data_IF_753584352910
#
_entry.id   IF_753584352910
#
_cell.length_a   1.000
_cell.length_b   1.000
_cell.length_c   1.000
_cell.angle_alpha   90.00
_cell.angle_beta   90.00
_cell.angle_gamma   90.00
#
_symmetry.space_group_name_H-M   'P 1'
#
loop_
_entity.id
_entity.type
_entity.pdbx_description
1 polymer ?
#
# COMPACT_ATOMS: atom_id res chain seq x y z
N UNK A 1 39.41 -31.35 8.60
CA UNK A 1 39.76 -30.61 7.78
C UNK A 1 38.64 -31.61 6.80
N UNK A 2 37.82 -31.14 5.79
CA UNK A 2 36.92 -31.03 5.26
C UNK A 2 36.29 -30.39 4.39
N UNK A 3 36.44 -29.61 4.74
CA UNK A 3 35.93 -28.12 4.60
C UNK A 3 35.60 -27.37 3.25
N UNK A 4 35.45 -28.20 2.18
CA UNK A 4 35.28 -27.27 0.83
C UNK A 4 33.88 -27.54 0.30
N UNK A 5 33.13 -26.51 0.23
CA UNK A 5 31.28 -26.22 -0.28
C UNK A 5 31.25 -26.99 -1.50
N UNK A 6 30.66 -27.88 -1.52
CA UNK A 6 30.05 -27.91 -2.55
C UNK A 6 29.09 -26.31 -2.89
N UNK A 7 28.89 -26.01 -3.85
CA UNK A 7 28.28 -24.74 -4.07
C UNK A 7 26.26 -25.21 -4.21
N UNK A 8 26.09 -24.51 -3.09
CA UNK A 8 24.58 -24.80 -3.01
C UNK A 8 24.00 -25.57 -4.20
N UNK A 9 23.24 -26.45 -3.79
CA UNK A 9 22.16 -26.22 -5.03
C UNK A 9 21.18 -25.16 -5.16
N UNK A 10 20.92 -25.31 -6.73
CA UNK A 10 20.04 -24.16 -7.22
C UNK A 10 18.70 -24.08 -6.19
N UNK A 11 18.05 -25.35 -6.02
CA UNK A 11 17.53 -26.14 -5.19
C UNK A 11 17.01 -25.57 -3.93
N UNK A 12 18.11 -25.81 -2.86
CA UNK A 12 18.64 -25.12 -1.73
C UNK A 12 18.85 -23.80 -1.49
N UNK A 13 19.23 -22.83 -2.53
CA UNK A 13 19.50 -21.87 -2.96
C UNK A 13 18.19 -20.98 -2.74
N UNK A 14 16.92 -21.52 -3.66
CA UNK A 14 15.83 -21.23 -3.45
C UNK A 14 15.02 -21.04 -2.38
N UNK A 15 15.33 -22.41 -1.58
CA UNK A 15 14.58 -22.63 0.00
C UNK A 15 15.45 -22.15 0.92
N UNK A 16 16.03 -21.25 0.81
CA UNK A 16 16.80 -20.57 1.61
C UNK A 16 16.10 -18.98 1.60
N UNK A 17 16.11 -18.37 0.37
CA UNK A 17 15.32 -17.56 0.07
C UNK A 17 14.28 -17.20 -0.23
N UNK A 18 13.44 -17.86 -0.09
CA UNK A 18 12.20 -18.07 0.27
C UNK A 18 12.06 -18.26 1.75
N UNK A 19 12.55 -18.98 2.18
CA UNK A 19 12.62 -18.84 3.87
C UNK A 19 12.90 -17.29 4.15
N UNK A 20 14.00 -16.52 3.83
CA UNK A 20 14.14 -15.43 4.16
C UNK A 20 12.78 -14.42 3.64
N UNK A 21 12.58 -14.58 2.59
CA UNK A 21 11.32 -13.60 1.96
C UNK A 21 10.36 -13.66 3.28
N UNK A 22 9.72 -14.90 3.60
CA UNK A 22 9.13 -15.20 4.63
C UNK A 22 9.24 -14.08 6.24
N UNK A 23 10.43 -14.91 6.28
CA UNK A 23 11.02 -14.16 7.48
C UNK A 23 11.05 -12.59 7.71
N UNK A 24 11.80 -12.06 6.48
CA UNK A 24 11.73 -10.11 5.94
C UNK A 24 9.53 -9.79 5.91
N UNK A 25 9.04 -10.51 5.63
CA UNK A 25 7.42 -10.10 5.89
C UNK A 25 6.62 -10.12 6.91
N UNK A 26 7.35 -11.51 7.76
CA UNK A 26 7.04 -11.47 8.97
C UNK A 26 7.35 -10.07 10.29
N UNK A 27 8.77 -9.57 9.61
CA UNK A 27 9.76 -8.84 10.55
C UNK A 27 8.52 -7.43 9.86
N UNK A 28 8.17 -7.30 8.60
CA UNK A 28 7.52 -6.24 7.98
C UNK A 28 5.74 -6.03 8.77
N UNK A 29 5.37 -6.96 8.71
CA UNK A 29 4.05 -7.07 9.82
C UNK A 29 4.19 -6.97 10.91
N UNK A 30 4.97 -6.74 11.76
CA UNK A 30 5.22 -7.12 13.00
C UNK A 30 5.61 -5.49 13.52
N UNK A 31 6.62 -4.52 12.87
CA UNK A 31 6.90 -3.50 12.48
C UNK A 31 5.25 -2.83 11.90
N UNK A 32 4.59 -3.04 11.22
CA UNK A 32 3.44 -2.31 10.90
C UNK A 32 2.47 -2.49 12.13
N UNK A 33 2.70 -3.20 12.87
CA UNK A 33 1.46 -3.64 14.17
C UNK A 33 2.22 -2.79 15.28
N UNK A 34 3.38 -2.44 15.42
CA UNK A 34 4.21 -1.60 16.28
C UNK A 34 3.69 0.13 15.40
N UNK A 35 3.74 0.46 14.23
CA UNK A 35 3.25 1.63 13.61
C UNK A 35 2.11 2.03 14.23
N UNK A 36 0.93 1.25 13.96
CA UNK A 36 -0.39 1.31 14.54
C UNK A 36 -0.53 1.59 15.82
N UNK A 37 -0.01 0.93 17.10
CA UNK A 37 -0.12 1.70 17.95
C UNK A 37 0.80 2.53 18.61
N UNK A 38 1.41 2.94 17.60
CA UNK A 38 2.36 4.30 17.77
C UNK A 38 0.88 5.17 16.91
N UNK A 39 0.39 4.74 15.73
CA UNK A 39 -0.80 5.68 15.49
C UNK A 39 -1.23 6.58 16.16
N UNK A 40 -2.03 5.38 17.19
CA UNK A 40 -3.03 5.53 18.59
C UNK A 40 -2.65 6.29 19.34
N UNK A 41 -1.42 6.09 20.04
CA UNK A 41 -1.05 7.00 20.67
C UNK A 41 -0.66 8.49 20.16
N UNK A 42 -0.33 8.61 19.45
CA UNK A 42 -0.22 10.01 18.87
C UNK A 42 -1.58 10.75 18.49
N UNK A 43 -2.46 9.67 18.02
CA UNK A 43 -3.70 10.37 17.72
C UNK A 43 -4.23 10.59 19.31
N UNK A 44 -4.36 9.68 20.25
CA UNK A 44 -4.68 10.47 21.51
C UNK A 44 -3.77 11.35 21.97
N UNK A 45 -2.98 11.85 21.67
CA UNK A 45 -1.85 12.53 22.43
C UNK A 45 -1.87 14.18 21.53
N UNK A 46 -2.55 14.01 20.35
CA UNK A 46 -2.76 15.33 19.19
C UNK A 46 -4.46 15.78 19.80
N UNK A 47 -5.42 15.07 20.01
CA UNK A 47 -6.54 15.28 21.03
C UNK A 47 -6.57 15.75 21.79
N UNK A 48 -5.48 15.52 23.46
CA UNK A 48 -5.00 16.14 23.82
C UNK A 48 -4.38 17.47 24.05
N UNK A 49 -3.60 17.50 23.08
CA UNK A 49 -3.26 18.86 22.87
C UNK A 49 -3.74 20.42 22.35
N UNK A 50 -4.67 19.60 21.56
CA UNK A 50 -6.16 20.68 20.92
C UNK A 50 -6.74 20.41 22.09
N UNK A 51 -7.36 19.83 22.69
CA UNK A 51 -8.22 20.53 24.18
C UNK A 51 -7.62 21.19 25.18
N UNK A 52 -6.20 21.50 25.15
CA UNK A 52 -5.37 22.61 26.07
C UNK A 52 -5.15 23.68 25.10
N UNK A 53 -5.38 23.87 24.12
CA UNK A 53 -5.77 24.98 22.85
C UNK A 53 -3.99 25.30 23.08
N UNK A 54 -3.49 23.97 22.90
CA UNK A 54 -1.69 24.51 22.56
C UNK A 54 -1.71 23.55 20.68
N UNK A 55 -2.25 24.60 20.11
CA UNK A 55 -2.48 24.07 18.62
C UNK A 55 -0.92 24.11 18.00
N UNK A 56 0.12 24.57 18.26
CA UNK A 56 1.05 24.67 17.47
C UNK A 56 1.99 23.27 17.51
N UNK A 57 2.06 22.67 19.04
CA UNK A 57 2.20 21.37 19.73
C UNK A 57 1.44 20.25 19.14
N UNK A 58 -0.18 20.28 19.07
CA UNK A 58 -0.78 19.43 17.82
C UNK A 58 -0.53 19.44 16.43
N UNK A 59 -0.05 20.53 16.03
CA UNK A 59 0.63 20.53 14.02
C UNK A 59 1.79 20.05 14.30
N UNK A 60 2.58 19.94 15.31
CA UNK A 60 3.73 19.46 15.24
C UNK A 60 3.73 17.66 15.00
N UNK A 61 2.95 16.90 15.88
CA UNK A 61 2.68 15.89 16.43
C UNK A 61 1.82 15.65 15.40
N UNK A 62 0.41 16.38 14.44
CA UNK A 62 -0.39 15.98 13.47
C UNK A 62 0.68 15.62 12.01
N UNK A 63 2.19 16.09 12.06
CA UNK A 63 3.29 15.97 10.67
C UNK A 63 3.64 15.00 11.36
N UNK A 64 3.88 14.19 12.57
CA UNK A 64 4.66 13.09 12.46
C UNK A 64 3.68 11.73 11.87
N UNK A 65 2.43 12.39 12.77
CA UNK A 65 1.23 11.08 12.29
C UNK A 65 1.13 11.00 10.97
N UNK A 66 1.04 12.05 10.15
CA UNK A 66 1.27 11.91 8.66
C UNK A 66 2.39 11.48 8.02
N UNK A 67 3.09 11.60 8.83
CA UNK A 67 4.55 10.77 8.58
C UNK A 67 4.30 9.34 8.30
N UNK A 68 4.03 8.72 9.88
CA UNK A 68 3.88 8.14 10.35
C UNK A 68 3.06 6.52 9.44
N UNK A 69 1.52 7.41 8.97
CA UNK A 69 0.76 7.14 8.13
C UNK A 69 1.24 6.53 6.75
N UNK A 70 1.90 7.65 6.09
CA UNK A 70 3.09 7.49 5.15
C UNK A 70 4.02 6.34 4.96
N UNK A 71 4.88 5.86 6.03
CA UNK A 71 5.31 4.98 6.29
C UNK A 71 4.92 3.65 6.49
N UNK A 72 3.93 3.48 7.02
CA UNK A 72 2.63 2.19 7.18
C UNK A 72 1.97 1.94 5.64
N UNK A 73 2.13 2.61 4.71
CA UNK A 73 1.46 2.28 3.82
C UNK A 73 2.59 2.14 2.49
N UNK A 74 3.66 2.99 2.86
CA UNK A 74 5.27 2.25 2.59
C UNK A 74 5.79 0.76 2.97
N UNK A 75 5.30 0.70 4.36
CA UNK A 75 5.59 -0.58 4.59
C UNK A 75 4.80 -1.80 3.63
N UNK A 76 3.29 -1.39 3.66
CA UNK A 76 2.34 -2.42 2.95
C UNK A 76 3.03 -2.93 1.70
N UNK A 77 3.22 -1.73 0.76
CA UNK A 77 3.92 -1.86 -0.80
C UNK A 77 5.35 -2.28 -0.72
N UNK A 78 6.27 -1.97 0.50
CA UNK A 78 7.36 -3.25 0.36
C UNK A 78 7.00 -4.30 0.85
N UNK A 79 6.16 -4.96 1.35
CA UNK A 79 5.46 -6.21 1.71
C UNK A 79 4.83 -7.34 0.21
N UNK A 80 4.23 -5.98 -0.43
CA UNK A 80 3.84 -6.44 -1.79
C UNK A 80 4.69 -6.76 -3.12
N UNK A 81 6.01 -5.37 -2.89
CA UNK A 81 7.47 -5.96 -3.61
C UNK A 81 7.74 -6.50 -3.36
N UNK A 82 8.50 -7.40 -1.70
CA UNK A 82 9.06 -8.42 -1.65
C UNK A 82 8.52 -10.09 -1.82
N UNK A 83 7.10 -10.03 -2.00
CA UNK A 83 6.33 -10.73 -2.02
C UNK A 83 6.37 -11.65 -4.02
N UNK A 84 6.35 -10.00 -4.39
CA UNK A 84 6.30 -10.51 -5.96
C UNK A 84 8.04 -10.55 -6.34
N UNK A 85 9.15 -9.89 -5.53
CA UNK A 85 10.57 -10.32 -6.12
C UNK A 85 10.30 -12.11 -5.94
N UNK A 86 9.75 -12.68 -4.46
CA UNK A 86 9.85 -14.16 -4.48
C UNK A 86 8.57 -15.10 -5.64
N UNK A 87 8.08 -14.72 -6.10
CA UNK A 87 7.27 -15.25 -7.01
C UNK A 87 8.16 -14.89 -8.36
N UNK A 88 8.58 -13.52 -8.87
CA UNK A 88 10.00 -13.32 -10.10
C UNK A 88 10.88 -14.98 -9.66
N UNK A 89 11.97 -14.91 -8.74
CA UNK A 89 12.69 -15.46 -8.17
C UNK A 89 11.98 -17.64 -8.63
N UNK A 90 11.17 -17.92 -8.35
CA UNK A 90 10.56 -18.87 -8.33
C UNK A 90 9.94 -19.24 -9.61
N UNK A 91 10.01 -18.85 -10.62
CA UNK A 91 9.16 -18.29 -12.07
C UNK A 91 11.11 -18.46 -12.73
N UNK A 92 12.02 -17.22 -12.08
CA UNK A 92 12.96 -17.53 -12.66
C UNK A 92 13.92 -19.40 -12.61
N UNK A 93 13.53 -19.63 -11.47
CA UNK A 93 13.98 -21.06 -10.89
C UNK A 93 13.72 -22.48 -12.05
N UNK A 94 12.26 -21.88 -12.02
CA UNK A 94 11.46 -23.27 -13.04
C UNK A 94 11.83 -23.00 -14.53
N UNK A 95 12.09 -21.67 -14.76
CA UNK A 95 12.43 -21.26 -16.46
C UNK A 95 14.32 -22.16 -16.00
N UNK A 96 15.33 -22.20 -15.36
CA UNK A 96 16.60 -22.67 -14.97
C UNK A 96 15.79 -24.07 -15.15
N UNK A 97 15.21 -24.71 -14.60
CA UNK A 97 15.32 -26.09 -14.71
C UNK A 97 13.98 -26.36 -16.27
N UNK A 98 13.74 -25.86 -16.73
CA UNK A 98 13.13 -26.23 -18.45
C UNK A 98 14.15 -25.60 -19.02
N UNK A 99 15.18 -24.76 -19.09
CA UNK A 99 16.43 -24.67 -19.73
C UNK A 99 17.67 -25.66 -19.44
N UNK A 100 17.89 -26.46 -18.36
CA UNK A 100 18.79 -27.54 -18.11
C UNK A 100 17.84 -28.87 -19.24
N UNK A 101 16.56 -29.24 -18.70
CA UNK A 101 15.60 -30.23 -20.05
C UNK A 101 15.83 -29.77 -21.01
N UNK A 102 15.64 -28.80 -21.68
CA UNK A 102 15.62 -28.32 -22.84
C UNK A 102 17.19 -28.21 -23.68
N UNK A 103 18.55 -28.63 -22.51
CA UNK A 103 19.39 -28.39 -22.58
C UNK A 103 19.56 -29.77 -23.37
N UNK A 104 19.84 -30.86 -22.07
CA UNK A 104 19.60 -32.04 -22.27
C UNK A 104 18.67 -32.56 -23.71
N UNK A 105 17.36 -32.50 -23.80
CA UNK A 105 16.71 -32.58 -24.43
C UNK A 105 17.36 -32.43 -26.10
N UNK A 106 18.47 -31.30 -26.34
CA UNK A 106 18.62 -30.53 -27.63
C UNK A 106 20.50 -31.72 -27.60
N UNK A 107 21.03 -31.77 -26.49
CA UNK A 107 22.30 -32.66 -26.35
C UNK A 107 21.68 -33.99 -27.13
N UNK A 108 20.79 -34.59 -26.77
CA UNK A 108 20.13 -35.88 -27.32
C UNK A 108 19.62 -36.12 -28.85
N UNK A 109 18.60 -34.29 -29.35
CA UNK A 109 17.99 -34.18 -30.53
C UNK A 109 19.37 -33.66 -31.60
N UNK A 110 20.51 -33.40 -31.15
CA UNK A 110 21.97 -33.21 -31.90
C UNK A 110 22.63 -34.38 -31.94
N UNK A 111 22.65 -35.44 -31.04
CA UNK A 111 22.90 -37.10 -31.43
C UNK A 111 21.81 -37.47 -32.47
N UNK A 112 20.68 -37.42 -32.47
CA UNK A 112 19.55 -37.66 -33.50
C UNK A 112 19.06 -36.60 -34.54
N UNK A 113 20.40 -35.45 -34.77
CA UNK A 113 19.83 -34.56 -35.89
C UNK A 113 20.41 -34.97 -36.95
N UNK A 114 21.03 -36.43 -37.01
CA UNK A 114 21.72 -36.67 -38.40
C UNK A 114 20.04 -37.52 -38.90
N UNK A 115 19.16 -37.41 -38.37
CA UNK A 115 17.52 -38.20 -38.86
C UNK A 115 16.34 -37.44 -38.54
N UNK A 116 16.28 -35.79 -38.24
CA UNK A 116 15.28 -35.57 -38.06
C UNK A 116 15.40 -33.59 -38.37
N UNK A 117 13.82 -32.58 -39.03
CA UNK A 117 14.63 -31.55 -39.69
C UNK A 117 14.81 -30.72 -38.12
N UNK A 118 15.31 -29.86 -37.91
CA UNK A 118 15.86 -28.80 -36.82
C UNK A 118 15.10 -28.15 -36.97
N UNK A 119 13.84 -27.63 -37.88
CA UNK A 119 13.36 -25.98 -38.04
C UNK A 119 12.60 -25.79 -37.39
N UNK A 120 11.03 -26.61 -36.40
CA UNK A 120 10.40 -26.73 -35.69
C UNK A 120 11.31 -25.94 -33.78
N UNK A 121 12.30 -26.29 -33.86
CA UNK A 121 12.41 -26.40 -32.59
C UNK A 121 13.62 -24.72 -32.18
N UNK A 122 13.82 -24.71 -33.73
CA UNK A 122 13.97 -22.99 -34.16
C UNK A 122 13.14 -22.35 -33.88
N UNK A 123 12.02 -22.33 -34.30
CA UNK A 123 10.93 -21.16 -34.19
C UNK A 123 10.18 -21.49 -32.74
N UNK A 124 10.22 -22.46 -32.13
CA UNK A 124 9.49 -22.69 -30.64
C UNK A 124 11.16 -21.56 -29.70
N UNK A 125 12.13 -21.93 -29.98
CA UNK A 125 12.97 -21.34 -29.24
C UNK A 125 12.62 -19.73 -29.64
N UNK A 126 12.57 -19.16 -30.74
CA UNK A 126 11.90 -17.56 -31.41
C UNK A 126 11.07 -17.22 -30.52
N UNK A 127 10.15 -17.56 -30.27
CA UNK A 127 8.31 -17.56 -29.56
C UNK A 127 8.42 -17.65 -28.43
N UNK A 128 9.34 -18.67 -27.57
CA UNK A 128 9.99 -18.28 -26.29
C UNK A 128 10.78 -17.30 -25.94
N UNK A 129 12.06 -16.63 -26.49
CA UNK A 129 12.90 -15.39 -26.32
C UNK A 129 11.28 -13.99 -26.66
N UNK A 130 10.28 -14.31 -27.46
CA UNK A 130 9.85 -13.29 -27.70
C UNK A 130 8.43 -12.83 -26.55
N UNK A 131 8.10 -14.06 -25.75
CA UNK A 131 7.29 -14.32 -24.91
C UNK A 131 8.08 -13.73 -23.88
N UNK A 132 9.42 -14.48 -23.35
CA UNK A 132 10.79 -13.54 -22.05
C UNK A 132 11.06 -12.42 -22.29
N UNK A 133 11.01 -11.30 -23.51
CA UNK A 133 11.10 -10.48 -23.56
C UNK A 133 9.89 -9.42 -23.22
N UNK A 134 8.66 -10.01 -23.67
CA UNK A 134 7.28 -9.14 -23.31
C UNK A 134 7.17 -9.51 -22.08
N UNK A 135 7.06 -10.88 -21.02
CA UNK A 135 7.21 -10.96 -19.79
C UNK A 135 8.70 -10.00 -18.92
N UNK A 136 9.46 -9.42 -19.63
CA UNK A 136 10.61 -8.87 -19.11
C UNK A 136 9.42 -6.98 -18.88
N UNK A 137 9.17 -7.07 -20.05
CA UNK A 137 8.81 -5.62 -20.51
C UNK A 137 7.65 -5.40 -19.28
N UNK A 138 6.86 -5.87 -19.00
CA UNK A 138 5.60 -5.99 -18.12
C UNK A 138 5.90 -6.04 -16.65
N UNK A 139 7.12 -6.44 -16.47
CA UNK A 139 7.39 -6.41 -14.89
C UNK A 139 8.06 -5.10 -14.74
N UNK A 140 9.11 -4.55 -15.62
CA UNK A 140 9.16 -3.35 -15.20
C UNK A 140 8.23 -2.04 -15.41
N UNK A 141 7.35 -2.42 -16.20
CA UNK A 141 6.18 -1.58 -16.39
C UNK A 141 5.15 -1.19 -15.01
N UNK A 142 5.19 -2.73 -14.10
CA UNK A 142 4.31 -3.16 -13.21
C UNK A 142 5.45 -2.14 -12.24
N UNK A 143 6.73 -2.43 -11.90
CA UNK A 143 7.40 -1.68 -10.98
C UNK A 143 7.52 -0.91 -10.96
N UNK A 144 7.92 0.44 -12.49
CA UNK A 144 7.76 2.22 -12.84
C UNK A 144 6.28 2.08 -11.97
N UNK A 145 5.12 1.33 -12.37
CA UNK A 145 3.77 1.75 -11.67
C UNK A 145 3.86 1.96 -10.12
N UNK A 146 4.12 0.51 -9.57
CA UNK A 146 4.68 0.64 -8.01
C UNK A 146 5.27 1.99 -7.63
N UNK A 147 6.37 2.30 -8.47
CA UNK A 147 7.32 3.04 -7.88
C UNK A 147 6.72 4.64 -7.88
N UNK A 148 6.04 4.47 -9.42
CA UNK A 148 5.08 5.81 -9.68
C UNK A 148 4.25 6.46 -8.05
N UNK A 149 3.76 5.00 -7.28
CA UNK A 149 2.97 5.19 -6.28
C UNK A 149 3.17 5.47 -4.98
N UNK A 150 4.59 4.98 -5.07
CA UNK A 150 5.27 5.04 -3.58
C UNK A 150 5.98 6.15 -3.23
N UNK A 151 6.52 7.37 -4.69
CA UNK A 151 7.34 7.83 -4.79
C UNK A 151 6.32 9.46 -5.28
N UNK A 152 5.46 9.51 -4.67
CA UNK A 152 4.66 11.01 -4.40
C UNK A 152 5.07 11.98 -3.26
N UNK A 153 6.24 12.99 -3.32
CA UNK A 153 6.57 13.39 -2.41
C UNK A 153 4.96 14.51 -2.02
N UNK A 154 4.81 14.63 -1.56
CA UNK A 154 3.80 15.09 -1.51
C UNK A 154 4.34 16.63 -0.99
N UNK A 155 4.07 18.40 -1.81
CA UNK A 155 4.54 19.48 -1.76
C UNK A 155 4.50 19.86 -0.41
N UNK A 156 5.32 20.73 0.61
CA UNK A 156 5.28 21.09 1.67
C UNK A 156 4.01 22.09 2.08
N UNK A 157 3.34 22.32 0.69
CA UNK A 157 1.99 23.05 0.82
C UNK A 157 0.92 22.09 1.17
N UNK A 158 0.91 21.17 0.68
CA UNK A 158 0.41 19.66 0.40
C UNK A 158 0.39 19.45 1.75
N UNK A 159 1.37 18.69 1.90
CA UNK A 159 1.44 18.28 3.73
C UNK A 159 0.83 18.82 4.54
N UNK A 160 1.14 20.69 4.96
CA UNK A 160 -0.12 21.65 5.56
C UNK A 160 -1.28 21.51 5.61
N UNK A 161 -2.21 21.02 4.09
CA UNK A 161 -3.00 20.89 3.95
C UNK A 161 -3.26 19.56 4.67
N UNK A 162 -2.92 18.31 4.35
CA UNK A 162 -3.02 17.25 5.15
C UNK A 162 -3.18 17.26 6.90
N UNK A 163 -2.28 17.95 7.19
CA UNK A 163 -2.25 17.98 8.62
C UNK A 163 -3.35 19.03 8.69
N UNK A 164 -3.55 20.35 8.43
CA UNK A 164 -4.97 20.38 8.65
C UNK A 164 -6.25 19.82 8.31
N UNK A 165 -6.31 19.08 7.68
CA UNK A 165 -7.65 18.04 7.18
C UNK A 165 -7.23 17.23 8.78
N UNK A 166 -6.23 16.45 8.91
CA UNK A 166 -6.00 15.27 10.08
C UNK A 166 -6.60 15.69 11.06
N UNK A 167 -6.18 17.11 11.58
CA UNK A 167 -6.75 18.08 12.77
C UNK A 167 -8.07 17.88 12.67
N UNK A 168 -9.14 18.00 11.83
CA UNK A 168 -10.48 18.34 11.81
C UNK A 168 -10.91 16.65 11.90
N UNK A 169 -10.28 15.59 11.17
CA UNK A 169 -10.56 15.07 11.31
C UNK A 169 -10.79 13.57 12.46
N UNK A 170 -9.61 14.38 13.34
CA UNK A 170 -9.03 14.00 14.58
C UNK A 170 -10.46 14.61 15.71
N UNK A 171 -11.02 15.99 15.54
CA UNK A 171 -12.44 16.71 16.35
C UNK A 171 -11.38 17.61 16.68
N UNK A 172 -10.93 18.30 16.24
CA UNK A 172 -10.94 19.74 17.25
C UNK A 172 -12.19 20.74 16.99
N UNK A 173 -13.22 20.15 15.93
CA UNK A 173 -14.69 21.23 15.71
C UNK A 173 -15.64 21.12 16.39
N UNK A 174 -15.46 19.86 17.03
CA UNK A 174 -17.10 19.56 18.20
C UNK A 174 -17.36 20.02 19.11
N UNK A 175 -16.04 20.23 19.95
CA UNK A 175 -16.43 20.85 21.54
C UNK A 175 -16.14 22.53 20.94
N UNK A 176 -15.62 23.31 19.92
CA UNK A 176 -15.06 24.79 20.06
C UNK A 176 -16.77 25.61 19.30
N UNK A 177 -17.71 24.11 18.72
CA UNK A 177 -18.71 24.85 18.22
C UNK A 177 -19.74 24.57 19.35
N UNK A 178 -20.09 23.35 19.64
CA UNK A 178 -20.86 23.07 21.29
C UNK A 178 -20.82 24.14 22.12
N UNK A 179 -19.30 24.83 22.11
CA UNK A 179 -19.32 25.62 23.56
C UNK A 179 -19.49 27.44 23.44
N UNK A 180 -19.68 26.93 21.83
CA UNK A 180 -20.01 28.90 21.55
C UNK A 180 -21.98 28.58 21.26
N UNK A 181 -22.45 27.70 21.01
CA UNK A 181 -23.83 28.14 21.13
C UNK A 181 -24.46 28.44 22.59
N UNK A 182 -25.00 29.42 22.43
CA UNK A 182 -25.48 30.03 23.78
C UNK A 182 -26.60 29.29 24.69
N UNK A 183 -26.25 28.42 26.02
CA UNK A 183 -26.86 28.34 26.71
C UNK A 183 -28.46 28.34 26.71
N UNK A 184 -29.45 28.16 25.83
CA UNK A 184 -30.90 28.63 26.21
C UNK A 184 -31.25 28.38 27.62
N UNK A 185 -31.60 29.42 28.15
CA UNK A 185 -32.19 29.93 29.25
C UNK A 185 -33.39 28.44 29.40
N UNK A 186 -33.32 27.65 30.71
CA UNK A 186 -34.37 26.82 30.50
C UNK A 186 -35.08 27.57 31.45
N UNK A 187 -36.18 27.80 30.87
CA UNK A 187 -37.54 28.25 30.85
C UNK A 187 -38.11 28.79 30.02
N UNK A 188 -38.61 27.84 29.04
CA UNK A 188 -39.93 28.49 28.19
C UNK A 188 -40.80 27.27 29.04
N UNK A 189 -41.53 27.18 29.91
CA UNK A 189 -42.70 25.72 29.79
C UNK A 189 -43.47 25.43 28.49
N UNK A 190 -44.34 25.09 28.55
CA UNK A 190 -45.17 23.90 27.39
C UNK A 190 -46.37 25.39 26.51
N UNK A 191 -45.63 25.32 25.58
CA UNK A 191 -46.45 25.52 24.86
C UNK A 191 -46.55 25.30 22.80
N UNK A 192 -47.00 24.11 23.14
CA UNK A 192 -47.77 23.89 21.39
C UNK A 192 -48.42 24.27 20.54
N UNK A 193 -47.38 25.04 19.90
CA UNK A 193 -48.75 26.39 19.07
C UNK A 193 -48.57 25.36 17.76
N UNK A 194 -49.91 25.46 17.65
CA UNK A 194 -50.28 24.35 15.60
C UNK A 194 -49.80 25.96 14.79
N UNK A 195 -48.78 25.97 14.07
CA UNK A 195 -48.49 25.96 12.64
C UNK A 195 -49.98 26.46 12.14
N UNK A 196 -50.48 27.41 12.23
CA UNK A 196 -52.14 27.16 11.66
C UNK A 196 -52.04 27.75 10.07
N UNK A 197 -52.71 27.20 9.29
CA UNK A 197 -52.86 26.86 7.68
C UNK A 197 -52.94 27.97 7.11
N UNK A 198 -53.48 29.21 7.41
CA UNK A 198 -53.79 30.13 6.83
C UNK A 198 -52.32 30.91 6.66
N UNK A 199 -51.22 30.82 7.37
CA UNK A 199 -49.91 31.00 7.36
C UNK A 199 -49.52 30.23 5.94
N UNK A 200 -49.61 29.17 5.72
CA UNK A 200 -49.74 28.47 4.25
C UNK A 200 -50.12 28.63 3.29
N UNK A 201 -51.25 28.89 3.23
CA UNK A 201 -51.99 29.69 2.15
C UNK A 201 -51.64 31.23 1.02
N UNK A 202 -51.58 31.47 2.41
CA UNK A 202 -50.26 33.12 2.71
C UNK A 202 -49.20 32.97 1.45
N UNK A 203 -48.49 32.22 2.19
CA UNK A 203 -47.35 32.10 1.13
C UNK A 203 -47.41 31.28 -0.08
N UNK A 204 -48.44 30.32 -0.39
CA UNK A 204 -48.37 29.69 -1.54
C UNK A 204 -49.34 30.98 -2.57
N UNK A 205 -49.77 31.85 -2.39
CA UNK A 205 -50.28 33.24 -3.23
C UNK A 205 -48.77 34.20 -3.65
N UNK A 206 -48.27 33.86 -2.52
CA UNK A 206 -46.64 34.85 -2.71
C UNK A 206 -46.09 34.85 -4.07
N UNK A 207 -46.54 32.95 -4.78
CA UNK A 207 -45.37 32.42 -5.60
C UNK A 207 -46.43 31.85 -6.71
N UNK A 208 -47.68 32.66 -6.73
CA UNK A 208 -48.26 32.70 -8.23
C UNK A 208 -48.03 33.88 -8.63
#
# INVERSE_FOLDING_TARGET
>A
MSLFGKKPDAKEMMRANNKEIRKTNRELDSDRRGMERREKELEAEIKKLAKQGQNDAARSLARQLVQLRNQKTKSVAMGARISGIGAQQSNMYSMGKMADAMGKTVGVMKTMEKQMPVDKLAKNMRDFQMQQEKFGLTEEMMNDALDSILDEPGDEAEQDRIVAQVLDEIGIETNSQLAKLPAMPKNVGAESSSISTSDLESQLERLR
#
